data_IF_339194798434
#
_entry.id   IF_339194798434
#
_cell.length_a   1.000
_cell.length_b   1.000
_cell.length_c   1.000
_cell.angle_alpha   90.00
_cell.angle_beta   90.00
_cell.angle_gamma   90.00
#
_symmetry.space_group_name_H-M   'P 1'
#
loop_
_entity.id
_entity.type
_entity.pdbx_description
1 polymer ?
#
# COMPACT_ATOMS: atom_id res chain seq x y z
N UNK A 1 11.91 -8.43 12.08
CA UNK A 1 10.94 -9.70 11.37
C UNK A 1 10.79 -10.50 12.46
N UNK A 2 12.16 -11.14 13.03
CA UNK A 2 11.88 -12.31 14.00
C UNK A 2 11.00 -12.15 15.04
N UNK A 3 11.04 -10.84 16.05
CA UNK A 3 10.06 -10.79 17.00
C UNK A 3 8.61 -10.77 16.72
N UNK A 4 8.08 -10.39 15.50
CA UNK A 4 7.11 -10.84 15.24
C UNK A 4 6.64 -11.56 14.78
N UNK A 5 7.20 -12.27 13.92
CA UNK A 5 6.49 -13.34 13.23
C UNK A 5 7.34 -14.91 14.06
N UNK A 6 8.44 -14.73 14.52
CA UNK A 6 9.05 -16.15 15.13
C UNK A 6 8.44 -16.23 16.91
N UNK A 7 8.43 -15.25 17.12
CA UNK A 7 8.05 -14.85 18.89
C UNK A 7 6.48 -14.29 18.94
N UNK A 8 5.83 -13.72 18.02
CA UNK A 8 4.15 -13.81 17.79
C UNK A 8 3.92 -12.63 18.78
N UNK A 9 5.05 -11.43 18.82
CA UNK A 9 4.84 -10.49 19.73
C UNK A 9 4.13 -9.22 18.85
N UNK A 10 2.45 -9.09 19.37
CA UNK A 10 1.93 -8.29 19.08
C UNK A 10 1.92 -6.84 19.65
N UNK A 11 2.86 -6.38 20.62
CA UNK A 11 2.91 -5.24 21.01
C UNK A 11 3.38 -4.38 19.93
N UNK A 12 2.23 -3.25 19.58
CA UNK A 12 2.32 -2.21 18.71
C UNK A 12 3.46 -1.72 18.48
N UNK A 13 4.34 -1.22 18.93
CA UNK A 13 5.75 -0.86 19.23
C UNK A 13 6.59 -1.15 17.95
N UNK A 14 6.46 -2.84 17.94
CA UNK A 14 7.32 -3.91 17.44
C UNK A 14 6.64 -3.60 15.82
N UNK A 15 5.73 -3.63 15.72
CA UNK A 15 4.90 -3.05 14.74
C UNK A 15 4.83 -2.51 13.73
N UNK A 16 5.12 -1.07 14.89
CA UNK A 16 5.00 0.36 14.19
C UNK A 16 6.67 0.37 13.76
N UNK A 17 7.02 0.14 14.45
CA UNK A 17 8.58 0.00 13.73
C UNK A 17 9.30 -0.91 12.64
N UNK A 18 8.51 -2.29 12.67
CA UNK A 18 8.90 -2.82 11.23
C UNK A 18 8.34 -1.94 10.24
N UNK A 19 6.90 -1.67 10.53
CA UNK A 19 6.19 -0.74 9.11
C UNK A 19 7.02 0.38 9.14
N UNK A 20 7.62 1.40 10.28
CA UNK A 20 8.78 2.40 9.61
C UNK A 20 10.01 1.70 9.03
N UNK A 21 10.78 0.67 9.44
CA UNK A 21 11.94 -0.09 8.77
C UNK A 21 11.60 -0.02 7.22
N UNK A 22 10.34 -0.88 7.04
CA UNK A 22 10.21 -1.30 5.95
C UNK A 22 10.11 -0.04 4.82
N UNK A 23 9.01 1.09 5.27
CA UNK A 23 9.16 2.11 4.48
C UNK A 23 10.45 2.86 4.05
N UNK A 24 11.38 3.18 5.03
CA UNK A 24 12.67 3.36 5.17
C UNK A 24 13.56 2.95 4.37
N UNK A 25 13.33 1.59 4.28
CA UNK A 25 14.14 0.71 3.34
C UNK A 25 13.66 0.91 1.56
N UNK A 26 12.32 0.40 1.20
CA UNK A 26 11.73 0.58 0.01
C UNK A 26 12.01 1.72 -0.48
N UNK A 27 12.04 3.09 0.23
CA UNK A 27 12.07 4.78 -0.07
C UNK A 27 13.55 4.49 -0.76
N UNK A 28 14.66 4.07 0.07
CA UNK A 28 16.21 4.24 0.10
C UNK A 28 16.27 3.53 -1.77
N UNK A 29 15.49 2.09 -1.41
CA UNK A 29 16.01 1.19 -2.86
C UNK A 29 15.25 2.07 -3.86
N UNK A 30 14.05 2.13 -3.99
CA UNK A 30 13.55 3.34 -4.62
C UNK A 30 14.12 3.98 -5.28
N UNK A 31 15.20 5.04 -5.07
CA UNK A 31 15.90 6.04 -5.47
C UNK A 31 17.02 5.52 -6.13
N UNK A 32 17.39 4.72 -5.66
CA UNK A 32 18.57 3.90 -6.01
C UNK A 32 18.42 3.49 -7.31
N UNK A 33 17.29 2.82 -7.45
CA UNK A 33 16.71 2.24 -8.45
C UNK A 33 16.13 3.36 -9.37
N UNK A 34 15.47 4.66 -8.85
CA UNK A 34 15.13 5.41 -10.35
C UNK A 34 16.44 6.12 -10.67
N UNK A 35 17.43 6.38 -9.61
CA UNK A 35 19.11 6.99 -10.09
C UNK A 35 19.42 5.69 -11.37
N UNK A 36 19.25 4.67 -11.13
CA UNK A 36 19.92 4.27 -12.61
C UNK A 36 19.05 3.56 -13.61
N UNK A 37 17.51 3.86 -13.66
CA UNK A 37 16.57 3.85 -14.79
C UNK A 37 17.04 4.39 -16.33
N UNK A 38 16.91 3.83 -16.79
CA UNK A 38 17.38 4.88 -18.49
C UNK A 38 16.07 5.50 -18.64
N UNK A 39 16.45 6.91 -18.76
CA UNK A 39 14.97 7.90 -19.40
C UNK A 39 13.64 7.46 -19.85
N UNK A 40 14.14 6.37 -21.00
CA UNK A 40 12.87 5.71 -21.63
C UNK A 40 12.44 4.60 -21.03
N UNK A 41 13.20 3.84 -19.77
CA UNK A 41 12.53 2.82 -19.09
C UNK A 41 10.74 3.58 -18.18
N UNK A 42 9.95 2.29 -17.72
CA UNK A 42 9.16 2.69 -17.06
C UNK A 42 9.49 2.16 -15.70
N UNK A 43 8.91 2.34 -14.37
CA UNK A 43 9.26 2.23 -13.23
C UNK A 43 8.21 0.96 -13.23
N UNK A 44 8.85 -0.55 -13.16
CA UNK A 44 8.01 -1.65 -12.83
C UNK A 44 7.34 -1.37 -11.87
N UNK A 45 5.79 -1.97 -12.13
CA UNK A 45 5.24 -2.47 -11.00
C UNK A 45 5.53 -2.71 -9.66
N UNK A 46 4.57 -1.62 -8.42
CA UNK A 46 4.87 -2.42 -6.90
C UNK A 46 5.06 -3.71 -6.53
N UNK A 47 6.22 -3.86 -6.37
CA UNK A 47 6.11 -5.43 -5.70
C UNK A 47 6.70 -6.20 -6.88
N UNK A 48 7.14 -6.01 -8.29
CA UNK A 48 7.85 -6.58 -9.65
C UNK A 48 8.94 -5.85 -9.67
N UNK A 49 9.65 -4.93 -9.24
CA UNK A 49 10.81 -4.57 -9.26
C UNK A 49 12.14 -5.41 -9.42
N UNK A 50 13.29 -5.75 -9.81
CA UNK A 50 13.81 -6.46 -9.79
C UNK A 50 14.87 -5.97 -8.09
N UNK A 51 15.40 -7.11 -8.02
CA UNK A 51 16.36 -6.74 -6.58
C UNK A 51 15.96 -6.84 -5.31
N UNK A 52 16.21 -6.46 -4.37
CA UNK A 52 16.17 -6.10 -3.20
C UNK A 52 14.22 -5.22 -3.32
N UNK A 53 14.17 -4.31 -3.97
CA UNK A 53 13.55 -3.32 -4.12
C UNK A 53 12.39 -4.38 -4.32
N UNK A 54 11.86 -4.93 -4.99
CA UNK A 54 10.75 -5.92 -5.11
C UNK A 54 10.64 -6.60 -3.63
N UNK A 55 11.16 -7.39 -3.80
CA UNK A 55 11.34 -8.16 -2.28
C UNK A 55 10.99 -7.74 -0.96
N UNK A 56 11.58 -6.51 -0.67
CA UNK A 56 11.23 -5.75 0.66
C UNK A 56 9.64 -5.06 0.58
N UNK A 57 9.07 -4.46 -0.76
CA UNK A 57 8.08 -3.90 -1.22
C UNK A 57 7.20 -4.98 -1.03
N UNK A 58 7.31 -6.09 -1.92
CA UNK A 58 6.33 -6.88 -1.34
C UNK A 58 6.16 -7.58 0.40
N UNK A 59 7.49 -7.52 0.76
CA UNK A 59 7.17 -7.47 2.28
C UNK A 59 6.46 -6.69 2.80
N UNK A 60 6.44 -5.02 2.75
CA UNK A 60 5.88 -4.07 2.73
C UNK A 60 4.51 -4.25 3.13
N UNK A 61 3.91 -4.38 1.63
CA UNK A 61 2.63 -4.94 1.62
C UNK A 61 1.75 -5.94 1.74
N UNK A 62 3.01 -6.78 1.88
CA UNK A 62 1.90 -8.31 2.91
C UNK A 62 2.10 -7.66 3.94
N UNK A 63 2.97 -7.14 5.02
CA UNK A 63 2.84 -6.15 6.66
C UNK A 63 1.79 -5.66 6.57
N UNK A 64 1.78 -4.43 5.74
CA UNK A 64 0.02 -3.85 5.68
C UNK A 64 -1.16 -4.19 5.82
N UNK A 65 -1.47 -5.35 5.03
CA UNK A 65 -2.40 -6.52 5.15
C UNK A 65 -2.73 -7.47 6.05
N UNK A 66 -1.65 -8.18 6.65
CA UNK A 66 -1.69 -9.22 7.63
C UNK A 66 -1.36 -8.43 8.91
N UNK A 67 -0.95 -7.43 9.09
CA UNK A 67 -0.89 -7.22 10.67
C UNK A 67 -2.06 -6.16 10.73
N UNK A 68 -2.36 -6.05 11.86
CA UNK A 68 -3.25 -4.92 12.73
C UNK A 68 -2.72 -4.36 13.89
N UNK A 69 -1.35 -5.04 14.70
CA UNK A 69 -1.09 -4.14 15.50
C UNK A 69 -0.30 -2.73 15.18
N UNK A 70 -0.54 -2.53 14.37
CA UNK A 70 0.38 -0.83 13.80
C UNK A 70 -0.74 0.28 13.86
N UNK A 71 -0.57 1.44 14.50
CA UNK A 71 -1.53 2.35 13.90
C UNK A 71 -1.14 2.56 12.26
N UNK A 72 -2.19 2.32 11.17
CA UNK A 72 -2.30 2.98 10.27
C UNK A 72 -2.34 4.61 9.80
N UNK A 73 -2.46 5.58 10.37
CA UNK A 73 -2.21 6.85 10.86
C UNK A 73 -0.62 7.28 10.99
N UNK A 74 -0.09 6.38 11.52
CA UNK A 74 1.61 7.17 11.68
C UNK A 74 2.83 6.12 10.59
N UNK A 75 1.77 4.96 10.19
CA UNK A 75 2.84 4.32 8.98
C UNK A 75 2.43 5.26 7.46
N UNK A 76 1.05 6.40 7.64
CA UNK A 76 0.79 6.73 6.76
C UNK A 76 1.48 8.20 6.42
N UNK A 77 1.84 8.67 8.07
CA UNK A 77 2.52 9.87 7.88
C UNK A 77 3.94 9.76 7.51
N UNK A 78 4.58 8.85 7.38
CA UNK A 78 5.64 8.42 7.06
C UNK A 78 5.40 8.26 5.20
N UNK A 79 4.42 8.19 4.30
CA UNK A 79 4.17 8.27 3.72
C UNK A 79 3.82 9.40 2.70
N UNK A 80 4.20 10.49 3.22
CA UNK A 80 3.97 11.73 3.09
C UNK A 80 4.80 12.07 1.84
N UNK A 81 4.68 13.26 0.88
CA UNK A 81 5.40 13.19 -0.37
C UNK A 81 5.12 12.30 -1.61
N UNK A 82 3.98 11.85 -1.93
CA UNK A 82 3.97 11.67 -3.37
C UNK A 82 4.82 10.18 -4.04
N UNK A 83 5.35 9.53 -2.76
CA UNK A 83 5.91 8.09 -2.85
C UNK A 83 4.93 6.80 -2.52
N UNK A 84 5.05 5.51 -3.08
CA UNK A 84 4.66 4.32 -2.45
C UNK A 84 3.08 5.10 -2.96
N UNK A 85 2.61 4.53 -3.99
CA UNK A 85 1.02 4.78 -3.88
C UNK A 85 0.18 3.97 -3.28
N UNK A 86 0.72 2.50 -4.16
CA UNK A 86 0.07 1.25 -3.53
C UNK A 86 0.06 1.32 -2.00
N UNK A 87 0.82 1.10 -0.94
CA UNK A 87 0.85 0.97 0.32
C UNK A 87 0.46 2.46 0.66
N UNK A 88 0.31 3.39 0.40
CA UNK A 88 -0.83 4.38 0.51
C UNK A 88 -2.15 3.93 0.36
N UNK A 89 -2.51 3.65 -0.72
CA UNK A 89 -3.73 3.14 -0.95
C UNK A 89 -4.56 1.74 0.02
N UNK A 90 -3.18 0.70 0.49
CA UNK A 90 -3.54 0.04 1.66
C UNK A 90 -3.98 0.57 2.91
N UNK A 91 -2.87 1.26 3.61
CA UNK A 91 -3.22 2.44 4.54
C UNK A 91 -4.43 2.90 4.88
N UNK A 92 -4.65 3.77 3.36
CA UNK A 92 -6.41 4.40 3.70
C UNK A 92 -7.35 3.48 3.42
N UNK A 93 -7.16 2.43 2.96
CA UNK A 93 -8.44 0.99 3.11
C UNK A 93 -8.26 0.50 4.46
N UNK A 94 -7.28 0.38 5.20
CA UNK A 94 -7.41 0.00 6.51
C UNK A 94 -7.90 1.07 7.41
N UNK A 95 -7.85 2.61 6.85
CA UNK A 95 -8.69 3.78 7.68
C UNK A 95 -10.13 3.90 7.40
N UNK A 96 -10.63 2.99 6.63
CA UNK A 96 -12.07 2.94 6.21
C UNK A 96 -12.49 4.14 4.99
N UNK A 97 -10.66 4.53 4.80
CA UNK A 97 -10.63 6.12 3.67
C UNK A 97 -10.59 5.38 2.22
N UNK A 98 -12.08 4.61 1.83
CA UNK A 98 -11.65 3.62 0.28
C UNK A 98 -11.98 4.79 -0.59
N UNK A 99 -12.72 6.18 -0.90
CA UNK A 99 -12.97 6.82 -1.56
C UNK A 99 -11.20 7.57 -2.11
N UNK A 100 -10.25 8.00 -1.07
CA UNK A 100 -9.11 8.61 -0.93
C UNK A 100 -8.32 7.08 -2.01
N UNK A 101 -8.52 5.78 -1.26
CA UNK A 101 -7.52 4.83 -1.63
C UNK A 101 -7.68 4.83 -3.13
N UNK A 102 -9.29 4.38 -3.61
CA UNK A 102 -9.45 4.28 -4.82
C UNK A 102 -9.11 5.66 -6.16
N UNK A 103 -8.98 6.78 -5.34
CA UNK A 103 -8.48 8.19 -6.35
C UNK A 103 -7.07 7.95 -6.45
N UNK A 104 -6.37 7.17 -5.44
CA UNK A 104 -4.78 6.98 -6.06
C UNK A 104 -4.78 5.78 -7.27
N UNK A 105 -5.86 4.90 -6.97
CA UNK A 105 -5.38 3.81 -8.18
C UNK A 105 -6.13 4.54 -9.94
N UNK A 106 -6.89 5.19 -9.49
CA UNK A 106 -8.01 5.75 -10.48
C UNK A 106 -6.98 7.31 -11.17
N UNK A 107 -6.78 8.08 -10.35
CA UNK A 107 -6.10 9.71 -10.68
C UNK A 107 -4.87 9.57 -11.07
N UNK A 108 -4.20 8.72 -9.61
CA UNK A 108 -2.74 9.26 -10.10
C UNK A 108 -2.18 7.69 -10.74
N UNK A 109 -2.60 6.35 -10.29
CA UNK A 109 -2.06 5.49 -11.02
C UNK A 109 -2.64 5.25 -12.23
N UNK A 110 -3.32 5.55 -12.65
CA UNK A 110 -3.98 5.42 -13.64
C UNK A 110 -4.44 4.05 -13.97
N UNK A 111 -4.59 2.88 -12.93
CA UNK A 111 -4.03 1.60 -13.21
C UNK A 111 -5.80 1.22 -12.65
N UNK A 112 -6.61 1.17 -13.54
CA UNK A 112 -8.14 1.06 -13.37
C UNK A 112 -8.22 -0.99 -12.79
N UNK A 113 -7.17 -1.74 -13.65
CA UNK A 113 -7.02 -3.14 -12.66
C UNK A 113 -6.72 -3.38 -11.41
N UNK A 114 -5.90 -2.25 -11.19
CA UNK A 114 -5.54 -2.57 -9.89
C UNK A 114 -6.60 -1.56 -8.49
N UNK A 115 -7.60 -0.64 -9.63
CA UNK A 115 -8.57 -0.39 -9.00
C UNK A 115 -9.91 -1.14 -8.24
N UNK A 116 -10.28 -1.95 -9.30
CA UNK A 116 -10.98 -3.33 -9.73
C UNK A 116 -10.21 -4.26 -8.35
N UNK A 117 -9.68 -4.73 -8.67
CA UNK A 117 -8.53 -5.67 -7.53
C UNK A 117 -8.89 -5.32 -6.04
N UNK A 118 -8.97 -4.01 -5.99
CA UNK A 118 -8.81 -3.21 -4.57
C UNK A 118 -10.13 -3.39 -3.83
N UNK A 119 -11.35 -2.96 -4.88
CA UNK A 119 -13.08 -3.32 -4.19
C UNK A 119 -13.03 -4.90 -4.45
N UNK A 120 -12.42 -5.74 -5.38
CA UNK A 120 -12.53 -7.33 -5.13
C UNK A 120 -12.30 -7.90 -3.26
N UNK A 121 -10.71 -7.33 -3.24
CA UNK A 121 -10.11 -7.66 -1.82
C UNK A 121 -11.02 -6.69 -0.94
N UNK A 122 -11.66 -5.51 -0.78
CA UNK A 122 -12.45 -5.44 0.18
C UNK A 122 -13.78 -5.44 0.24
N UNK A 123 -14.34 -6.08 -0.85
CA UNK A 123 -15.90 -6.03 -0.74
C UNK A 123 -16.57 -6.80 0.32
N UNK A 124 -17.51 -6.83 0.97
CA UNK A 124 -17.70 -7.49 2.37
C UNK A 124 -19.67 -7.01 1.72
N UNK A 125 -20.14 -7.42 1.97
CA UNK A 125 -21.69 -7.51 1.64
C UNK A 125 -22.48 -7.07 2.48
N UNK A 126 -22.02 -7.62 3.87
CA UNK A 126 -22.63 -7.19 5.35
C UNK A 126 -22.51 -6.15 5.85
N UNK A 127 -21.37 -5.43 5.19
CA UNK A 127 -20.25 -3.71 5.86
C UNK A 127 -21.37 -2.96 4.93
N UNK A 128 -21.98 -2.02 5.89
CA UNK A 128 -22.62 -1.06 4.71
C UNK A 128 -21.89 0.21 3.75
N UNK A 129 -20.47 0.44 4.16
CA UNK A 129 -19.43 0.96 3.80
C UNK A 129 -19.17 0.40 2.06
N UNK A 130 -18.40 -1.01 3.04
CA UNK A 130 -17.65 -1.92 2.02
C UNK A 130 -18.81 -2.66 0.76
N UNK A 131 -19.95 -2.58 1.34
CA UNK A 131 -20.97 -3.19 -0.01
C UNK A 131 -21.28 -2.30 -1.05
N UNK A 132 -21.00 -1.41 -0.91
CA UNK A 132 -20.98 -0.11 -1.76
C UNK A 132 -19.55 0.57 -2.59
N UNK A 133 -18.20 -0.38 -2.22
CA UNK A 133 -17.10 0.41 -2.73
C UNK A 133 -17.26 0.54 -3.91
N UNK A 134 -17.78 -0.77 -5.43
CA UNK A 134 -17.85 -0.72 -6.28
C UNK A 134 -18.86 0.32 -7.10
N UNK A 135 -19.29 0.82 -5.92
CA UNK A 135 -20.63 2.15 -6.68
C UNK A 135 -19.48 3.20 -6.65
N UNK A 136 -18.61 3.29 -5.39
CA UNK A 136 -17.74 4.59 -5.99
C UNK A 136 -16.79 4.46 -6.87
N UNK A 137 -16.24 3.33 -6.92
CA UNK A 137 -15.45 3.04 -8.08
C UNK A 137 -16.36 3.48 -9.13
N UNK A 138 -17.07 2.88 -9.39
CA UNK A 138 -18.49 3.51 -10.68
C UNK A 138 -18.70 5.21 -11.14
N UNK A 139 -18.64 5.85 -9.50
CA UNK A 139 -19.12 7.23 -9.62
C UNK A 139 -17.34 7.57 -9.84
N UNK A 140 -16.70 7.19 -10.35
CA UNK A 140 -15.23 8.09 -10.22
C UNK A 140 -14.72 7.59 -11.95
N UNK A 141 -15.43 6.38 -12.51
CA UNK A 141 -15.20 6.37 -13.94
C UNK A 141 -16.28 7.42 -14.89
N UNK A 142 -17.41 7.66 -14.09
CA UNK A 142 -19.03 8.40 -14.67
C UNK A 142 -18.40 10.00 -14.92
N UNK A 143 -17.33 10.67 -13.56
CA UNK A 143 -16.77 11.65 -13.23
C UNK A 143 -15.71 11.95 -14.19
#
# INVERSE_FOLDING_TARGET
EHIIYNWNEDAPKFHEALGQHYISKVKQLQRDYISILGEDEHVAPAGEEEGELGEYRCKLQRFLQTSTAYSPEKLLVQLRHNSLYEERALLLGRLKRHQQALAIYTQILKNYKAAEKYCMDCYEPNDPERSKIFLILLQMYTN
#
